data_IF_129208946592
#
_entry.id   IF_129208946592
#
_cell.length_a   1.000
_cell.length_b   1.000
_cell.length_c   1.000
_cell.angle_alpha   90.00
_cell.angle_beta   90.00
_cell.angle_gamma   90.00
#
_symmetry.space_group_name_H-M   'P 1'
#
loop_
_entity.id
_entity.type
_entity.pdbx_description
1 polymer ?
#
# COMPACT_ATOMS: atom_id res chain seq x y z
N UNK A 1 -16.16 -2.63 -7.20
CA UNK A 1 -14.27 -3.16 -7.63
C UNK A 1 -13.89 -2.98 -6.16
N UNK A 2 -14.10 -4.44 -5.55
CA UNK A 2 -14.23 -4.24 -3.42
C UNK A 2 -12.81 -3.61 -3.20
N UNK A 3 -12.51 -3.02 -2.80
CA UNK A 3 -11.81 -2.67 -1.65
C UNK A 3 -11.70 -3.61 -0.15
N UNK A 4 -12.37 -4.58 -0.51
CA UNK A 4 -12.82 -5.91 0.38
C UNK A 4 -11.42 -6.84 1.05
N UNK A 5 -11.47 -7.14 2.29
CA UNK A 5 -9.89 -7.28 2.95
C UNK A 5 -9.40 -8.85 1.82
N UNK A 6 -10.06 -9.63 1.16
CA UNK A 6 -8.92 -9.94 0.01
C UNK A 6 -7.88 -9.40 -0.76
N UNK A 7 -8.11 -7.94 -0.66
CA UNK A 7 -6.75 -7.09 -1.65
C UNK A 7 -5.76 -6.91 -0.51
N UNK A 8 -6.33 -6.60 1.14
CA UNK A 8 -5.13 -6.56 2.17
C UNK A 8 -4.05 -8.41 2.29
N UNK A 9 -5.22 -9.35 1.88
CA UNK A 9 -4.49 -10.10 2.00
C UNK A 9 -3.79 -11.33 1.27
N UNK A 10 -4.03 -10.35 -0.13
CA UNK A 10 -3.27 -10.73 -1.34
C UNK A 10 -1.63 -9.65 -1.21
N UNK A 11 -1.57 -9.15 -0.88
CA UNK A 11 -0.29 -8.03 -0.30
C UNK A 11 0.20 -8.53 0.50
N UNK A 12 -0.65 -8.90 1.54
CA UNK A 12 0.14 -9.67 2.23
C UNK A 12 1.46 -11.02 2.16
N UNK A 13 0.40 -11.41 1.64
CA UNK A 13 1.15 -12.89 0.71
C UNK A 13 1.95 -12.46 -0.46
N UNK A 14 1.81 -11.89 -1.12
CA UNK A 14 2.83 -11.11 -2.10
C UNK A 14 4.32 -10.95 -1.60
N UNK A 15 4.08 -10.05 -0.32
CA UNK A 15 5.63 -9.29 0.02
C UNK A 15 5.83 -10.26 1.49
N UNK A 16 5.01 -11.69 1.60
CA UNK A 16 5.56 -12.44 3.00
C UNK A 16 5.56 -11.96 4.43
N UNK A 17 4.40 -10.74 4.67
CA UNK A 17 4.03 -10.26 5.83
C UNK A 17 3.07 -11.32 6.60
N UNK A 18 3.19 -11.71 7.54
CA UNK A 18 2.61 -12.32 8.50
C UNK A 18 1.65 -11.38 9.06
N UNK A 19 0.68 -11.62 9.43
CA UNK A 19 -0.45 -11.13 10.44
C UNK A 19 -0.67 -11.85 12.03
N UNK A 20 -0.43 -10.95 13.16
CA UNK A 20 0.25 -11.46 14.36
C UNK A 20 -1.86 -12.45 14.31
N UNK A 21 -3.15 -11.89 14.39
CA UNK A 21 -4.25 -12.10 14.73
C UNK A 21 -4.86 -11.52 13.05
N UNK A 22 -5.44 -12.03 12.12
CA UNK A 22 -6.21 -11.49 11.11
C UNK A 22 -7.27 -11.34 12.10
N UNK A 23 -8.00 -9.82 11.42
CA UNK A 23 -9.18 -9.25 11.36
C UNK A 23 -9.17 -8.43 12.83
N UNK A 24 -7.86 -8.41 13.62
CA UNK A 24 -7.74 -7.64 14.73
C UNK A 24 -7.02 -6.05 14.21
N UNK A 25 -7.69 -5.23 14.72
CA UNK A 25 -7.61 -4.29 14.16
C UNK A 25 -5.94 -3.55 14.41
N UNK A 26 -5.33 -3.94 15.59
CA UNK A 26 -3.90 -3.54 15.94
C UNK A 26 -3.09 -4.67 15.25
N UNK A 27 -3.43 -5.68 14.54
CA UNK A 27 -2.57 -6.56 13.81
C UNK A 27 -2.84 -5.81 12.31
N UNK A 28 -3.76 -5.66 12.06
CA UNK A 28 -4.05 -4.98 10.66
C UNK A 28 -3.30 -3.95 10.14
N UNK A 29 -3.29 -2.72 11.68
CA UNK A 29 -2.55 -1.71 11.28
C UNK A 29 -0.96 -2.13 11.29
N UNK A 30 -0.64 -3.08 11.82
CA UNK A 30 1.10 -3.08 11.85
C UNK A 30 1.27 -3.88 10.30
N UNK A 31 0.38 -5.10 10.02
CA UNK A 31 0.59 -5.28 8.77
C UNK A 31 0.40 -4.26 8.00
N UNK A 32 -0.23 -3.14 8.05
CA UNK A 32 -0.58 -2.04 6.80
C UNK A 32 0.77 -1.49 7.04
N UNK A 33 0.95 -0.71 8.09
CA UNK A 33 2.71 -0.49 8.22
C UNK A 33 3.90 -0.75 7.53
N UNK A 34 3.90 -2.60 7.81
CA UNK A 34 4.50 -2.73 7.11
C UNK A 34 5.02 -2.84 5.52
N UNK A 35 3.75 -3.09 4.99
CA UNK A 35 3.07 -2.41 3.47
C UNK A 35 4.35 -1.24 2.97
N UNK A 36 3.20 0.02 4.27
CA UNK A 36 3.56 1.19 4.12
C UNK A 36 5.10 1.80 3.78
N UNK A 37 6.23 0.80 4.81
CA UNK A 37 7.62 0.66 4.79
C UNK A 37 8.11 0.37 3.09
N UNK A 38 8.00 -1.00 3.08
CA UNK A 38 7.94 -1.39 2.10
C UNK A 38 7.79 -0.67 0.46
N UNK A 39 6.72 0.17 0.50
CA UNK A 39 6.06 0.92 -0.41
C UNK A 39 6.82 2.41 -0.48
N UNK A 40 7.01 3.25 0.85
CA UNK A 40 8.18 4.06 0.78
C UNK A 40 9.98 3.46 0.57
N UNK A 41 10.36 2.44 0.61
CA UNK A 41 11.69 2.52 0.22
C UNK A 41 11.63 2.06 -1.21
N UNK A 42 10.83 1.57 -1.85
CA UNK A 42 10.66 1.00 -3.12
C UNK A 42 10.16 2.97 -4.20
N UNK A 43 9.85 3.65 -3.65
CA UNK A 43 9.19 5.02 -3.95
C UNK A 43 10.58 6.05 -3.98
N UNK A 44 11.61 5.67 -2.57
CA UNK A 44 12.79 6.47 -2.38
C UNK A 44 13.78 6.03 -3.57
N UNK A 45 13.93 4.59 -3.90
CA UNK A 45 14.32 4.23 -4.93
C UNK A 45 14.43 4.73 -6.60
N UNK A 46 13.03 4.98 -6.37
CA UNK A 46 12.57 5.81 -7.35
C UNK A 46 12.56 7.55 -7.96
N UNK A 47 13.27 8.24 -7.02
CA UNK A 47 13.28 9.53 -6.34
C UNK A 47 12.27 10.12 -5.72
N UNK A 48 11.08 8.96 -5.09
CA UNK A 48 9.72 9.60 -4.23
C UNK A 48 10.19 9.56 -2.77
N UNK A 49 10.83 10.63 -2.07
CA UNK A 49 11.37 10.29 -0.66
C UNK A 49 10.96 10.89 0.32
N UNK A 50 9.27 11.20 0.25
CA UNK A 50 8.08 11.44 0.83
C UNK A 50 6.69 10.57 0.61
N UNK A 51 6.06 10.51 2.18
CA UNK A 51 4.47 10.29 1.66
C UNK A 51 3.68 11.26 0.73
N UNK A 52 4.22 12.50 0.85
CA UNK A 52 3.69 13.64 -0.26
C UNK A 52 3.69 13.30 -1.46
N UNK A 53 4.87 12.69 -2.35
CA UNK A 53 5.46 12.56 -3.50
C UNK A 53 4.57 11.13 -4.05
N UNK A 54 4.32 10.36 -2.75
CA UNK A 54 3.69 9.13 -3.52
C UNK A 54 2.11 9.46 -3.36
N UNK A 55 1.45 10.43 -2.50
CA UNK A 55 0.17 10.89 -2.85
C UNK A 55 0.51 11.53 -4.27
N UNK A 56 0.69 12.42 -4.51
CA UNK A 56 0.68 13.42 -6.05
C UNK A 56 1.27 11.96 -7.07
N UNK A 57 2.03 11.26 -6.78
CA UNK A 57 2.14 10.13 -7.92
C UNK A 57 0.56 9.32 -8.30
N UNK A 58 0.10 9.16 -7.25
CA UNK A 58 -0.84 8.31 -7.35
C UNK A 58 -2.48 8.82 -7.97
N UNK A 59 -2.46 10.81 -7.58
CA UNK A 59 -3.56 11.65 -8.52
C UNK A 59 -3.41 12.03 -9.64
N UNK A 60 -2.01 11.76 -10.12
CA UNK A 60 -1.43 11.76 -11.27
C UNK A 60 -2.18 10.73 -12.21
N UNK A 61 -1.45 9.74 -11.79
CA UNK A 61 -2.07 8.01 -12.66
C UNK A 61 -3.78 7.89 -12.52
N UNK A 62 -4.21 9.12 -11.09
CA UNK A 62 -6.22 8.66 -11.46
C UNK A 62 -6.53 9.38 -13.01
N UNK A 63 -5.86 10.69 -12.65
CA UNK A 63 -6.35 11.82 -13.58
C UNK A 63 -6.12 11.21 -15.05
N UNK A 64 -4.63 9.87 -15.35
CA UNK A 64 -4.58 9.63 -16.38
C UNK A 64 -5.78 8.66 -16.97
N UNK A 65 -6.23 7.51 -16.13
CA UNK A 65 -6.74 7.15 -15.84
C UNK A 65 -8.70 7.36 -16.47
N UNK A 66 -8.70 8.54 -15.54
CA UNK A 66 -9.79 9.31 -16.14
C UNK A 66 -10.55 10.11 -17.44
N UNK A 67 -9.06 10.45 -18.22
CA UNK A 67 -8.98 10.99 -19.35
C UNK A 67 -8.85 9.58 -20.33
N UNK A 68 -8.76 8.56 -20.29
CA UNK A 68 -8.37 7.73 -20.98
C UNK A 68 -9.96 7.04 -21.05
#
# INVERSE_FOLDING_TARGET
>A
MDAGPERLDAWLEHFGIDSIKRHDALSDAFATAQLLQIAMAHAASRGFDTPASLRELEKARRHMRQSA
#
